data_IF_624622487755
#
_entry.id   IF_624622487755
#
_cell.length_a   1.000
_cell.length_b   1.000
_cell.length_c   1.000
_cell.angle_alpha   90.00
_cell.angle_beta   90.00
_cell.angle_gamma   90.00
#
_symmetry.space_group_name_H-M   'P 1'
#
loop_
_entity.id
_entity.type
_entity.pdbx_description
1 polymer ?
#
# COMPACT_ATOMS: atom_id res chain seq x y z
N UNK A 1 12.87 4.15 7.81
CA UNK A 1 11.87 3.36 7.26
C UNK A 1 10.51 4.26 6.05
N UNK A 2 10.40 3.70 5.28
CA UNK A 2 9.63 4.28 4.61
C UNK A 2 8.22 3.96 4.68
N UNK A 3 6.91 4.71 4.40
CA UNK A 3 5.50 4.05 4.61
C UNK A 3 5.31 3.16 3.28
N UNK A 4 4.85 1.73 4.23
CA UNK A 4 4.81 0.84 3.17
C UNK A 4 3.14 0.83 2.50
N UNK A 5 2.93 0.57 1.48
CA UNK A 5 1.72 0.55 0.41
C UNK A 5 0.29 0.23 0.63
N UNK A 6 0.68 -1.07 1.89
CA UNK A 6 0.35 -1.70 2.77
C UNK A 6 0.05 -1.82 4.31
N UNK A 7 -1.21 -0.98 4.65
CA UNK A 7 -1.77 -1.01 5.93
C UNK A 7 -1.11 -2.22 7.30
N UNK A 8 -1.25 -2.91 6.54
CA UNK A 8 -1.00 -4.68 7.32
C UNK A 8 0.54 -4.83 7.50
N UNK A 9 1.11 -4.43 6.80
CA UNK A 9 2.75 -4.42 6.77
C UNK A 9 2.79 -3.62 8.08
N UNK A 10 2.57 -2.22 8.38
CA UNK A 10 3.26 -1.36 9.12
C UNK A 10 2.28 -1.90 10.38
N UNK A 11 1.29 -2.62 10.37
CA UNK A 11 0.98 -3.12 11.70
C UNK A 11 1.45 -4.52 12.40
N UNK A 12 1.79 -5.12 11.50
CA UNK A 12 3.51 -6.06 12.16
C UNK A 12 4.20 -5.69 12.35
N UNK A 13 4.76 -4.74 11.93
CA UNK A 13 5.97 -3.96 12.25
C UNK A 13 5.59 -3.41 13.54
N UNK A 14 4.19 -2.71 13.87
CA UNK A 14 3.98 -2.38 15.38
C UNK A 14 4.05 -3.42 16.55
N UNK A 15 3.49 -4.56 15.70
CA UNK A 15 3.01 -5.76 16.92
C UNK A 15 4.43 -6.52 17.16
N UNK A 16 5.40 -6.33 16.76
CA UNK A 16 6.59 -6.94 17.33
C UNK A 16 6.93 -5.94 18.14
N UNK A 17 6.56 -4.65 18.50
CA UNK A 17 6.51 -4.04 20.03
C UNK A 17 6.28 -4.87 20.93
N UNK A 18 6.41 -4.61 21.87
CA UNK A 18 5.94 -5.11 23.54
C UNK A 18 5.08 -6.58 23.73
N UNK A 19 6.07 -8.09 23.32
CA UNK A 19 5.58 -9.39 23.03
C UNK A 19 5.36 -9.09 24.78
N UNK A 20 4.71 -9.98 24.97
CA UNK A 20 4.05 -10.82 26.74
C UNK A 20 4.16 -9.27 27.66
N UNK A 21 3.48 -8.37 27.50
CA UNK A 21 3.26 -8.02 27.88
C UNK A 21 4.21 -6.98 28.60
N UNK A 22 5.37 -6.84 27.88
CA UNK A 22 6.39 -5.79 27.97
C UNK A 22 6.37 -4.28 27.71
N UNK A 23 6.22 -3.36 27.99
CA UNK A 23 6.13 -1.83 27.41
C UNK A 23 6.95 -1.82 26.19
N UNK A 24 6.10 -1.35 25.07
CA UNK A 24 6.63 -1.26 24.20
C UNK A 24 6.12 -0.10 23.58
N UNK A 25 6.86 0.96 22.56
CA UNK A 25 6.40 2.08 22.12
C UNK A 25 7.12 2.51 20.44
N UNK A 26 6.11 2.78 19.34
CA UNK A 26 6.20 2.52 18.23
C UNK A 26 6.01 4.10 17.53
N UNK A 27 7.20 4.55 16.82
CA UNK A 27 6.61 5.73 16.09
C UNK A 27 6.39 5.68 14.83
N UNK A 28 5.33 6.17 14.13
CA UNK A 28 5.86 6.22 12.69
C UNK A 28 6.05 7.93 12.24
N UNK A 29 7.38 7.79 11.47
CA UNK A 29 8.30 9.08 11.27
C UNK A 29 7.49 9.01 9.44
N UNK A 30 7.27 9.93 9.38
CA UNK A 30 6.63 10.64 7.83
C UNK A 30 7.37 11.50 7.24
N UNK A 31 7.89 11.69 6.00
CA UNK A 31 8.23 12.40 5.50
C UNK A 31 7.70 12.69 3.89
N UNK A 32 7.33 14.30 3.55
CA UNK A 32 6.70 14.73 2.37
C UNK A 32 7.48 13.95 1.05
N UNK A 33 8.35 13.70 1.08
CA UNK A 33 9.21 12.82 0.11
C UNK A 33 8.78 11.45 -0.27
N UNK A 34 8.33 10.83 0.83
CA UNK A 34 7.92 9.07 0.42
C UNK A 34 7.11 9.32 -1.01
N UNK A 35 7.65 8.43 -1.40
CA UNK A 35 7.03 7.79 -2.96
C UNK A 35 5.53 7.39 -2.86
N UNK A 36 5.09 6.85 -2.12
CA UNK A 36 3.89 6.68 -1.71
C UNK A 36 2.94 8.15 -1.80
N UNK A 37 3.82 9.12 -0.83
CA UNK A 37 3.25 10.59 -0.76
C UNK A 37 2.99 11.09 -1.85
N UNK A 38 3.94 11.01 -2.50
CA UNK A 38 4.31 12.07 -4.11
C UNK A 38 3.54 11.13 -5.12
N UNK A 39 2.96 9.93 -5.07
CA UNK A 39 2.19 9.06 -5.98
C UNK A 39 1.12 9.66 -6.09
N UNK A 40 0.39 9.77 -4.75
CA UNK A 40 -1.18 10.16 -4.16
C UNK A 40 -1.50 11.46 -3.63
N UNK A 41 -0.57 11.80 -3.16
CA UNK A 41 -1.36 13.25 -2.53
C UNK A 41 -0.66 14.62 -3.33
N UNK A 42 -1.46 15.39 -3.95
CA UNK A 42 -0.96 16.87 -4.86
C UNK A 42 0.42 17.63 -4.01
N UNK A 43 1.03 17.98 -4.58
CA UNK A 43 2.36 19.08 -4.18
C UNK A 43 1.77 19.82 -3.42
N UNK A 44 0.64 20.67 -3.43
CA UNK A 44 0.24 21.48 -2.18
C UNK A 44 0.07 20.82 -1.24
N UNK A 45 -0.87 19.72 -0.83
CA UNK A 45 -0.48 19.13 -0.02
C UNK A 45 0.87 18.70 0.89
N UNK A 46 1.79 18.17 0.44
CA UNK A 46 3.01 17.99 0.40
C UNK A 46 3.50 19.24 1.34
N UNK A 47 3.72 20.32 0.23
CA UNK A 47 3.71 21.21 1.36
C UNK A 47 3.33 22.12 2.45
N UNK A 48 2.01 21.74 2.60
CA UNK A 48 1.33 21.82 3.87
C UNK A 48 1.99 21.35 5.37
N UNK A 49 2.36 20.07 4.59
CA UNK A 49 2.83 18.90 5.77
C UNK A 49 4.14 18.62 6.14
N UNK A 50 5.19 19.76 5.18
CA UNK A 50 6.12 19.80 5.72
C UNK A 50 6.43 21.20 6.47
N UNK A 51 5.19 22.14 6.41
CA UNK A 51 4.96 23.32 7.29
C UNK A 51 4.38 22.97 8.43
N UNK A 52 4.14 21.93 8.87
CA UNK A 52 3.32 21.25 10.32
C UNK A 52 1.96 21.38 10.52
N UNK A 53 1.93 20.15 9.42
CA UNK A 53 0.48 19.65 9.50
C UNK A 53 -0.27 19.58 11.24
N UNK A 54 -1.34 19.87 11.21
CA UNK A 54 -2.04 19.28 12.41
C UNK A 54 -2.29 17.92 12.04
N UNK A 55 -1.81 17.32 13.66
CA UNK A 55 -1.49 15.84 14.14
C UNK A 55 -3.05 15.26 13.14
N UNK A 56 -3.91 15.67 13.34
CA UNK A 56 -5.41 15.54 12.68
C UNK A 56 -5.04 14.84 11.22
N UNK A 57 -4.38 15.83 10.53
CA UNK A 57 -4.31 15.39 9.10
C UNK A 57 -2.72 15.03 8.57
N UNK A 58 -2.60 14.83 9.32
CA UNK A 58 -0.86 13.95 9.14
C UNK A 58 -1.77 12.37 9.13
N UNK A 59 -2.33 12.21 9.85
CA UNK A 59 -3.12 10.68 9.88
C UNK A 59 -3.63 10.17 8.75
N UNK A 60 -4.09 11.14 8.24
CA UNK A 60 -5.29 11.54 6.95
C UNK A 60 -4.33 11.38 5.93
N UNK A 61 -3.17 11.74 5.82
CA UNK A 61 -1.89 11.73 4.38
C UNK A 61 -1.02 10.51 4.63
N UNK A 62 -1.22 9.84 5.41
CA UNK A 62 -0.77 8.27 5.53
C UNK A 62 -1.79 7.58 4.99
N UNK A 63 -2.98 7.30 5.49
CA UNK A 63 -3.92 6.68 5.29
C UNK A 63 -4.71 6.82 3.66
N UNK A 64 -5.10 7.94 3.41
CA UNK A 64 -5.75 7.92 2.13
C UNK A 64 -4.71 7.07 1.16
N UNK A 65 -3.48 7.67 1.28
CA UNK A 65 -2.54 7.29 -0.06
C UNK A 65 -2.69 5.63 -0.20
N UNK A 66 -2.73 4.73 1.05
CA UNK A 66 -2.37 3.69 1.09
C UNK A 66 -3.95 3.10 1.41
N UNK A 67 -4.67 3.61 1.16
CA UNK A 67 -6.23 3.38 0.94
C UNK A 67 -6.52 3.05 -0.51
N UNK A 68 -5.38 4.17 -1.44
CA UNK A 68 -5.91 4.23 -2.78
C UNK A 68 -4.73 3.23 -3.36
N UNK A 69 -3.34 2.91 -2.90
CA UNK A 69 -2.76 1.80 -3.05
C UNK A 69 -3.12 0.42 -3.42
N UNK A 70 -3.96 0.34 -2.44
CA UNK A 70 -4.67 -0.97 -1.99
C UNK A 70 -5.50 -1.36 -3.05
N UNK A 71 -6.40 -0.59 -3.04
CA UNK A 71 -7.57 -0.49 -4.10
C UNK A 71 -6.81 -0.92 -5.63
N UNK A 72 -5.90 0.06 -5.96
CA UNK A 72 -5.26 -0.03 -7.42
C UNK A 72 -4.45 -1.64 -7.20
N UNK A 73 -3.75 -2.03 -6.06
CA UNK A 73 -3.07 -3.16 -5.92
C UNK A 73 -4.29 -4.59 -6.03
N UNK A 74 -5.26 -4.23 -5.93
CA UNK A 74 -6.77 -4.93 -5.81
C UNK A 74 -6.93 -5.24 -7.26
N UNK A 75 -7.25 -4.28 -7.83
CA UNK A 75 -7.64 -3.81 -9.55
C UNK A 75 -6.76 -4.70 -10.37
N UNK A 76 -5.46 -4.48 -10.01
CA UNK A 76 -4.21 -5.00 -10.86
C UNK A 76 -4.15 -6.30 -10.71
N UNK A 77 -4.04 -7.02 -9.13
CA UNK A 77 -4.35 -8.59 -9.39
C UNK A 77 -5.67 -9.26 -10.05
N UNK A 78 -6.75 -8.61 -9.76
CA UNK A 78 -7.64 -9.34 -10.49
C UNK A 78 -7.64 -8.70 -11.76
N UNK A 79 -6.99 -7.81 -12.61
CA UNK A 79 -6.89 -7.93 -14.17
C UNK A 79 -6.25 -8.95 -14.53
N UNK A 80 -4.63 -9.10 -13.72
CA UNK A 80 -4.10 -10.22 -13.98
C UNK A 80 -4.94 -11.74 -13.92
N UNK A 81 -5.55 -11.88 -12.67
CA UNK A 81 -6.01 -13.12 -12.72
C UNK A 81 -7.02 -13.39 -14.00
N UNK A 82 -7.40 -12.50 -14.84
CA UNK A 82 -8.42 -12.23 -15.94
C UNK A 82 -7.14 -13.18 -17.13
N UNK A 83 -6.32 -12.12 -16.82
CA UNK A 83 -5.47 -12.20 -18.54
C UNK A 83 -4.71 -13.73 -18.44
N UNK A 84 -4.51 -14.30 -17.40
CA UNK A 84 -3.94 -15.82 -17.05
C UNK A 84 -4.94 -16.62 -16.74
N UNK A 85 -6.26 -16.62 -17.10
CA UNK A 85 -7.38 -17.46 -17.30
C UNK A 85 -7.52 -17.50 -18.50
N UNK A 86 -7.64 -16.23 -19.03
CA UNK A 86 -7.47 -16.52 -20.61
C UNK A 86 -6.43 -17.29 -21.23
N UNK A 87 -5.42 -16.79 -21.02
CA UNK A 87 -3.99 -17.20 -21.31
C UNK A 87 -3.94 -18.94 -21.58
N UNK A 88 -4.59 -19.59 -20.11
CA UNK A 88 -4.69 -20.88 -19.83
C UNK A 88 -5.46 -21.46 -20.72
N UNK A 89 -6.65 -20.90 -20.93
CA UNK A 89 -8.35 -21.37 -21.37
C UNK A 89 -7.68 -21.86 -23.24
N UNK A 90 -6.68 -20.35 -23.40
CA UNK A 90 -6.09 -20.64 -24.74
C UNK A 90 -5.05 -21.93 -24.76
N UNK A 91 -4.20 -21.94 -24.26
CA UNK A 91 -3.17 -23.12 -24.25
C UNK A 91 -3.74 -24.19 -24.05
N UNK A 92 -5.02 -24.54 -23.34
CA UNK A 92 -5.64 -25.83 -23.16
C UNK A 92 -6.68 -26.37 -24.75
N UNK A 93 -6.91 -25.51 -25.07
CA UNK A 93 -7.72 -25.45 -26.65
C UNK A 93 -6.86 -26.18 -27.55
N UNK A 94 -5.56 -25.16 -27.70
CA UNK A 94 -4.86 -25.65 -28.58
C UNK A 94 -4.19 -27.13 -27.97
N UNK A 95 -3.65 -27.54 -27.09
CA UNK A 95 -3.35 -28.73 -26.81
C UNK A 95 -4.28 -30.04 -26.96
N UNK A 96 -5.81 -29.80 -26.77
CA UNK A 96 -6.75 -30.79 -27.53
C UNK A 96 -6.87 -30.69 -28.73
N UNK A 97 -6.65 -29.93 -29.90
CA UNK A 97 -6.39 -29.70 -31.13
C UNK A 97 -5.37 -30.85 -31.65
N UNK A 98 -4.48 -30.84 -31.17
CA UNK A 98 -2.90 -31.55 -31.59
C UNK A 98 -3.21 -32.80 -31.14
N UNK A 99 -3.68 -33.27 -30.43
CA UNK A 99 -3.92 -34.65 -30.04
C UNK A 99 -5.19 -35.43 -30.66
#
# INVERSE_FOLDING_TARGET
CQLNASRRIDRQFIGRAGRRGEPGSVQAMLAPDFALLRRWLPAWWRSAAGNGLARQFAALSARLPQWFAAYTERRQREALCRVDEETESGLTFNRETFS
#
